data_IF_452823771196
#
_entry.id   IF_452823771196
#
_cell.length_a   1.000
_cell.length_b   1.000
_cell.length_c   1.000
_cell.angle_alpha   90.00
_cell.angle_beta   90.00
_cell.angle_gamma   90.00
#
_symmetry.space_group_name_H-M   'P 1'
#
loop_
_entity.id
_entity.type
_entity.pdbx_description
1 polymer ?
#
# COMPACT_ATOMS: atom_id res chain seq x y z
N UNK A 1 11.91 -12.07 47.04
CA UNK A 1 11.49 -12.67 45.59
C UNK A 1 9.58 -12.51 45.55
N UNK A 2 9.72 -11.55 45.10
CA UNK A 2 8.15 -10.66 45.42
C UNK A 2 7.49 -10.80 44.06
N UNK A 3 6.77 -12.41 43.79
CA UNK A 3 5.89 -11.89 42.58
C UNK A 3 4.60 -10.98 42.98
N UNK A 4 4.92 -9.97 42.64
CA UNK A 4 3.71 -9.49 42.50
C UNK A 4 2.78 -9.77 41.99
N UNK A 5 1.77 -10.48 42.43
CA UNK A 5 0.89 -11.12 41.89
C UNK A 5 -0.01 -10.39 41.57
N UNK A 6 -0.46 -9.60 40.20
CA UNK A 6 -1.50 -8.54 39.77
C UNK A 6 -2.97 -9.01 39.75
N UNK A 7 -4.12 -8.24 40.14
CA UNK A 7 -5.24 -8.94 40.33
C UNK A 7 -5.85 -9.21 39.22
N UNK A 8 -6.64 -10.09 39.20
CA UNK A 8 -7.03 -10.65 37.70
C UNK A 8 -7.97 -10.10 37.07
N UNK A 9 -8.41 -9.21 37.54
CA UNK A 9 -9.56 -7.42 36.77
C UNK A 9 -8.23 -6.99 36.21
N UNK A 10 -6.73 -6.56 36.87
CA UNK A 10 -6.29 -5.93 35.51
C UNK A 10 -5.67 -6.68 34.60
N UNK A 11 -5.55 -7.76 35.05
CA UNK A 11 -5.35 -8.90 33.08
C UNK A 11 -6.07 -8.85 32.88
N UNK A 12 -7.43 -9.07 32.76
CA UNK A 12 -8.56 -8.93 32.12
C UNK A 12 -9.03 -7.68 31.32
N UNK A 13 -8.74 -6.79 31.90
CA UNK A 13 -8.90 -5.38 31.19
C UNK A 13 -7.21 -5.12 30.50
N UNK A 14 -6.36 -4.77 30.70
CA UNK A 14 -5.24 -5.40 29.64
C UNK A 14 -5.77 -6.13 28.31
N UNK A 15 -6.66 -7.39 28.30
CA UNK A 15 -6.97 -7.89 27.32
C UNK A 15 -7.63 -7.79 26.23
N UNK A 16 -8.98 -6.72 27.22
CA UNK A 16 -9.49 -6.60 26.52
C UNK A 16 -9.47 -5.12 25.60
N UNK A 17 -8.46 -4.11 26.33
CA UNK A 17 -7.91 -3.25 25.48
C UNK A 17 -6.91 -3.32 24.81
N UNK A 18 -5.71 -4.41 24.64
CA UNK A 18 -5.40 -4.96 23.77
C UNK A 18 -5.94 -5.03 22.29
N UNK A 19 -7.28 -6.42 22.07
CA UNK A 19 -7.79 -6.54 21.48
C UNK A 19 -8.39 -5.85 20.45
N UNK A 20 -8.72 -4.40 21.38
CA UNK A 20 -9.61 -3.21 20.49
C UNK A 20 -8.51 -1.93 19.21
N UNK A 21 -7.53 -2.42 20.40
CA UNK A 21 -6.21 -1.52 19.70
C UNK A 21 -5.81 -2.52 17.85
N UNK A 22 -5.68 -3.65 17.91
CA UNK A 22 -5.47 -4.26 16.90
C UNK A 22 -6.36 -4.07 15.28
N UNK A 23 -7.92 -3.73 15.50
CA UNK A 23 -8.39 -3.53 14.93
C UNK A 23 -8.35 -1.96 13.75
N UNK A 24 -7.28 -0.61 13.96
CA UNK A 24 -7.20 0.35 13.82
C UNK A 24 -6.06 0.69 12.73
N UNK A 25 -5.33 -0.51 11.91
CA UNK A 25 -4.12 0.27 11.44
C UNK A 25 -4.00 -0.62 9.90
N UNK A 26 -4.69 -0.24 9.34
CA UNK A 26 -5.09 -0.53 7.87
C UNK A 26 -5.69 0.88 6.88
N UNK A 27 -5.74 1.83 6.97
CA UNK A 27 -5.45 2.67 6.60
C UNK A 27 -4.84 2.67 5.19
N UNK A 28 -4.94 1.98 4.01
CA UNK A 28 -4.50 2.52 2.72
C UNK A 28 -4.16 4.03 2.32
N UNK A 29 -3.26 4.61 3.09
CA UNK A 29 -3.24 6.62 2.13
C UNK A 29 -2.53 6.33 1.51
N UNK A 30 -3.42 7.03 0.64
CA UNK A 30 -2.95 7.69 -0.47
C UNK A 30 -1.59 8.79 -0.50
N UNK A 31 -0.46 7.72 -0.99
CA UNK A 31 0.84 8.55 -1.33
C UNK A 31 1.30 9.19 -2.45
N UNK A 32 0.48 9.00 -3.42
CA UNK A 32 1.03 9.61 -5.04
C UNK A 32 -0.04 10.17 -5.97
N UNK A 33 0.03 10.80 -6.69
CA UNK A 33 -0.91 11.44 -7.74
C UNK A 33 -0.23 10.78 -9.17
N UNK A 34 -1.81 10.20 -9.74
CA UNK A 34 -1.38 9.27 -10.95
C UNK A 34 -1.00 11.14 -11.86
N UNK A 35 -0.78 10.51 -13.33
CA UNK A 35 -0.38 11.42 -14.72
C UNK A 35 -1.58 12.29 -14.58
N UNK A 36 -2.91 11.57 -14.21
CA UNK A 36 -4.41 11.87 -14.71
C UNK A 36 -4.94 12.96 -13.51
N UNK A 37 -4.55 13.02 -12.66
CA UNK A 37 -4.96 13.87 -11.34
C UNK A 37 -5.57 12.42 -10.41
N UNK A 38 -5.31 11.38 -10.05
CA UNK A 38 -6.08 10.99 -9.53
C UNK A 38 -4.95 10.04 -7.98
N UNK A 39 -5.58 9.98 -6.97
CA UNK A 39 -5.19 9.66 -6.10
C UNK A 39 -4.57 8.42 -5.51
N UNK A 40 -3.24 7.59 -5.42
CA UNK A 40 -2.95 6.18 -5.42
C UNK A 40 -2.13 6.15 -4.52
N UNK A 41 -1.57 4.78 -4.39
CA UNK A 41 -0.74 4.03 -3.74
C UNK A 41 0.57 4.27 -4.86
N UNK A 42 1.83 4.23 -4.10
CA UNK A 42 3.25 4.18 -4.51
C UNK A 42 3.81 2.64 -4.24
N UNK A 43 3.23 1.95 -5.19
CA UNK A 43 4.16 0.30 -5.06
C UNK A 43 4.27 -0.41 -6.30
N UNK A 44 4.88 -1.42 -5.94
CA UNK A 44 5.80 -2.13 -6.77
C UNK A 44 4.92 -2.55 -8.46
N UNK A 45 5.29 -2.06 -9.42
CA UNK A 45 4.63 -1.84 -10.90
C UNK A 45 3.95 -3.45 -10.92
N UNK A 46 4.86 -4.47 -10.33
CA UNK A 46 3.62 -5.68 -10.90
C UNK A 46 2.70 -6.44 -9.77
N UNK A 47 2.43 -5.30 -9.37
CA UNK A 47 1.23 -5.34 -7.69
C UNK A 47 0.62 -4.11 -8.15
N UNK A 48 0.34 -3.15 -9.43
CA UNK A 48 -0.78 -2.92 -10.30
C UNK A 48 -0.86 -3.55 -11.45
N UNK A 49 -2.12 -4.27 -10.82
CA UNK A 49 -3.04 -4.91 -12.37
C UNK A 49 -2.89 -3.49 -13.50
N UNK A 50 -3.48 -2.93 -13.48
CA UNK A 50 -4.00 -1.63 -14.56
C UNK A 50 -2.87 -1.40 -15.40
N UNK A 51 -1.85 -1.14 -14.73
CA UNK A 51 -0.05 -1.39 -15.41
C UNK A 51 1.00 -2.40 -15.80
N UNK A 52 0.26 -3.04 -15.36
CA UNK A 52 0.54 -4.70 -15.90
C UNK A 52 -0.16 -5.14 -17.00
N UNK A 53 -1.06 -4.78 -17.43
CA UNK A 53 -2.39 -4.82 -18.25
C UNK A 53 -1.97 -3.92 -19.58
N UNK A 54 -1.35 -3.05 -19.20
CA UNK A 54 -1.10 -1.98 -20.52
C UNK A 54 0.25 -2.28 -21.05
N UNK A 55 1.17 -2.64 -20.02
CA UNK A 55 2.83 -3.01 -20.33
C UNK A 55 2.66 -4.51 -21.67
N UNK A 56 1.82 -5.64 -21.52
CA UNK A 56 1.57 -6.51 -21.72
C UNK A 56 0.65 -6.39 -23.22
N UNK A 57 0.16 -5.20 -23.43
CA UNK A 57 -0.51 -4.50 -24.96
C UNK A 57 0.20 -4.81 -25.86
N UNK A 58 0.39 -5.32 -26.92
CA UNK A 58 1.04 -5.25 -28.19
C UNK A 58 0.06 -4.50 -29.59
N UNK A 59 0.30 -3.75 -30.47
CA UNK A 59 2.16 -2.92 -30.08
C UNK A 59 1.79 -2.42 -28.79
N UNK A 60 2.86 -1.64 -28.04
CA UNK A 60 2.91 -0.48 -27.14
C UNK A 60 3.21 1.02 -27.08
N UNK A 61 2.17 1.48 -27.15
CA UNK A 61 2.17 2.97 -28.20
C UNK A 61 3.09 3.60 -27.21
N UNK A 62 3.82 5.35 -28.21
CA UNK A 62 4.28 5.78 -27.37
C UNK A 62 3.65 6.32 -26.26
N UNK A 63 2.66 6.71 -26.66
CA UNK A 63 1.75 7.23 -25.39
C UNK A 63 1.57 6.35 -24.02
N UNK A 64 1.56 5.15 -24.04
CA UNK A 64 1.35 4.03 -23.12
C UNK A 64 3.04 3.95 -22.59
N UNK A 65 3.83 4.42 -22.96
CA UNK A 65 5.19 4.49 -22.70
C UNK A 65 5.34 5.65 -21.55
N UNK A 66 5.26 6.55 -22.19
CA UNK A 66 4.87 7.54 -21.63
C UNK A 66 3.88 7.73 -20.45
N UNK A 67 2.95 7.42 -20.34
CA UNK A 67 2.14 7.33 -18.92
C UNK A 67 3.32 6.45 -18.17
N UNK A 68 3.36 4.82 -18.48
CA UNK A 68 4.56 4.29 -17.46
C UNK A 68 5.50 4.71 -17.24
N UNK A 69 6.04 5.80 -17.37
CA UNK A 69 7.15 7.25 -17.10
C UNK A 69 6.49 8.01 -16.44
N UNK A 70 5.28 8.72 -16.59
CA UNK A 70 4.98 9.61 -15.83
C UNK A 70 4.53 9.00 -14.51
N UNK A 71 4.20 7.92 -14.51
CA UNK A 71 3.33 7.07 -13.62
C UNK A 71 4.71 6.61 -12.31
N UNK A 72 5.86 6.48 -12.68
CA UNK A 72 7.25 6.64 -11.82
C UNK A 72 6.93 7.28 -10.37
N UNK A 73 7.10 6.74 -9.36
CA UNK A 73 7.12 7.50 -7.84
C UNK A 73 8.21 6.86 -7.03
N UNK A 74 8.68 6.13 -7.92
CA UNK A 74 10.06 5.62 -6.82
C UNK A 74 10.47 4.43 -6.94
N UNK A 75 11.43 4.04 -6.31
CA UNK A 75 12.26 2.34 -6.07
C UNK A 75 11.99 2.02 -5.05
N UNK A 76 11.49 0.52 -4.85
CA UNK A 76 11.92 -0.42 -4.07
C UNK A 76 13.43 -0.40 -3.34
N UNK A 77 13.19 -1.21 -2.08
CA UNK A 77 14.69 -1.86 -1.52
C UNK A 77 15.70 -2.35 -2.75
N UNK A 78 15.09 -3.27 -3.15
CA UNK A 78 15.57 -3.95 -4.21
C UNK A 78 15.50 -3.34 -5.89
N UNK A 79 15.69 -2.18 -5.53
CA UNK A 79 15.13 -1.47 -7.23
C UNK A 79 14.91 -1.44 -8.06
N UNK A 80 13.34 -2.43 -7.83
CA UNK A 80 12.43 -2.37 -8.17
C UNK A 80 11.92 -1.45 -8.85
N UNK A 81 10.97 -1.01 -9.90
CA UNK A 81 10.12 -0.03 -9.82
C UNK A 81 9.27 0.32 -9.25
N UNK A 82 8.89 1.15 -8.80
CA UNK A 82 7.81 1.74 -7.92
C UNK A 82 6.62 2.60 -9.00
N UNK A 83 5.44 2.65 -9.28
CA UNK A 83 4.19 3.35 -9.56
C UNK A 83 3.06 3.80 -8.94
N UNK A 84 2.74 5.08 -9.20
CA UNK A 84 1.56 5.21 -8.64
C UNK A 84 0.14 4.52 -9.19
N UNK A 85 -0.26 3.60 -8.22
CA UNK A 85 -1.54 2.55 -8.66
C UNK A 85 -3.01 3.42 -8.00
N UNK A 86 -3.40 3.96 -8.82
CA UNK A 86 -4.99 4.08 -8.63
C UNK A 86 -6.11 3.13 -8.59
N UNK A 87 -6.60 2.89 -6.86
CA UNK A 87 -7.53 1.56 -6.65
C UNK A 87 -8.59 1.45 -7.49
N UNK A 88 -9.28 2.42 -8.34
CA UNK A 88 -10.46 1.91 -8.65
C UNK A 88 -9.97 1.47 -9.94
N UNK A 89 -9.30 0.56 -10.79
CA UNK A 89 -9.16 -0.70 -11.50
C UNK A 89 -9.00 -1.75 -11.05
N UNK A 90 -8.90 -2.30 -9.88
CA UNK A 90 -8.83 -3.64 -9.79
C UNK A 90 -9.76 -4.79 -9.95
#
# INVERSE_FOLDING_TARGET
MDRLKLPLTITFTIIIVSSVTIFAQNERKFDCTSPTGLQGLCINIANCPPLVRLIKTVPLYQKDVAYLRMSQCGKSSNNKPKVCCVPDDF
#
